data_IF_455932546365
#
_entry.id   IF_455932546365
#
_cell.length_a   1.000
_cell.length_b   1.000
_cell.length_c   1.000
_cell.angle_alpha   90.00
_cell.angle_beta   90.00
_cell.angle_gamma   90.00
#
_symmetry.space_group_name_H-M   'P 1'
#
loop_
_entity.id
_entity.type
_entity.pdbx_description
1 polymer ?
#
# COMPACT_ATOMS: atom_id res chain seq x y z
N UNK A 1 15.32 -21.91 -19.46
CA UNK A 1 14.48 -22.34 -18.65
C UNK A 1 12.89 -21.66 -18.32
N UNK A 2 12.14 -21.78 -18.80
CA UNK A 2 11.30 -21.18 -18.75
C UNK A 2 10.89 -20.75 -17.29
N UNK A 3 11.23 -19.40 -16.63
CA UNK A 3 10.92 -18.68 -15.37
C UNK A 3 9.75 -18.24 -14.90
N UNK A 4 8.70 -18.47 -15.58
CA UNK A 4 7.88 -17.50 -15.41
C UNK A 4 6.51 -18.67 -14.82
N UNK A 5 5.81 -17.85 -13.35
CA UNK A 5 4.69 -18.89 -12.84
C UNK A 5 4.13 -17.69 -12.06
N UNK A 6 2.38 -18.14 -12.38
CA UNK A 6 1.26 -17.56 -12.10
C UNK A 6 1.50 -18.18 -10.32
N UNK A 7 1.54 -16.94 -9.72
CA UNK A 7 1.37 -17.16 -7.94
C UNK A 7 0.36 -16.36 -7.33
N UNK A 8 -0.62 -16.76 -6.72
CA UNK A 8 -1.41 -15.59 -5.94
C UNK A 8 -0.60 -16.03 -4.53
N UNK A 9 -0.23 -14.58 -3.96
CA UNK A 9 0.16 -14.28 -2.38
C UNK A 9 -1.06 -13.28 -1.93
N UNK A 10 -1.01 -13.79 -0.79
CA UNK A 10 -1.94 -12.98 0.13
C UNK A 10 -1.09 -12.39 1.69
N UNK A 11 -1.42 -11.47 2.01
CA UNK A 11 -1.15 -11.03 3.45
C UNK A 11 -1.80 -10.01 3.84
N UNK A 12 -1.56 -9.53 5.11
CA UNK A 12 -2.17 -8.23 5.88
C UNK A 12 -1.13 -7.15 5.44
N UNK A 13 -1.75 -6.12 5.24
CA UNK A 13 -0.81 -4.77 5.07
C UNK A 13 0.10 -4.66 3.36
N UNK A 14 0.94 -3.89 4.02
CA UNK A 14 1.61 -3.82 2.04
C UNK A 14 2.74 -5.03 1.76
N UNK A 15 2.71 -5.35 0.81
CA UNK A 15 3.43 -6.61 0.51
C UNK A 15 5.39 -5.58 -0.17
N UNK A 16 6.14 -6.42 -0.01
CA UNK A 16 7.61 -5.23 -1.17
C UNK A 16 7.11 -4.91 -2.49
N UNK A 17 7.48 -3.54 -2.17
CA UNK A 17 7.19 -2.64 -3.87
C UNK A 17 7.61 -3.48 -5.06
N UNK A 18 8.65 -3.80 -4.94
CA UNK A 18 9.64 -4.56 -6.09
C UNK A 18 8.57 -5.97 -6.28
N UNK A 19 7.32 -6.57 -5.65
CA UNK A 19 6.55 -7.62 -6.02
C UNK A 19 5.01 -7.16 -6.61
N UNK A 20 4.91 -5.83 -5.66
CA UNK A 20 3.51 -5.27 -5.73
C UNK A 20 3.73 -4.25 -7.69
N UNK A 21 5.12 -3.82 -7.79
CA UNK A 21 5.22 -3.29 -9.52
C UNK A 21 4.93 -4.66 -10.56
N UNK A 22 5.00 -5.35 -10.01
CA UNK A 22 4.80 -6.47 -11.32
C UNK A 22 3.74 -7.52 -10.64
N UNK A 23 2.50 -7.31 -10.00
CA UNK A 23 1.41 -7.95 -9.54
C UNK A 23 0.12 -7.19 -10.01
N UNK A 24 -0.55 -8.12 -10.42
CA UNK A 24 -2.57 -7.30 -10.17
C UNK A 24 -2.54 -7.66 -8.56
N UNK A 25 -2.51 -6.02 -7.80
CA UNK A 25 -3.02 -5.73 -6.43
C UNK A 25 -4.69 -6.00 -6.72
N UNK A 26 -5.13 -6.81 -5.47
CA UNK A 26 -6.55 -6.78 -5.07
C UNK A 26 -6.59 -6.82 -4.19
N UNK A 27 -7.28 -5.46 -3.23
CA UNK A 27 -6.91 -5.09 -1.70
C UNK A 27 -8.43 -5.69 -1.25
N UNK A 28 -8.40 -6.69 -0.18
CA UNK A 28 -9.43 -7.07 0.40
C UNK A 28 -10.07 -6.20 1.59
N UNK A 29 -11.42 -5.58 1.63
CA UNK A 29 -11.70 -5.05 2.01
C UNK A 29 -12.63 -5.51 3.45
N UNK A 30 -12.71 -4.65 4.56
CA UNK A 30 -13.06 -5.32 5.96
C UNK A 30 -14.56 -5.45 5.44
N UNK A 31 -15.23 -6.53 6.21
CA UNK A 31 -16.81 -6.72 5.53
C UNK A 31 -17.39 -5.53 6.60
N UNK A 32 -18.55 -5.03 5.73
CA UNK A 32 -19.45 -4.25 6.79
C UNK A 32 -20.34 -5.28 7.38
N UNK A 33 -21.13 -4.70 8.47
CA UNK A 33 -22.00 -5.27 9.03
C UNK A 33 -23.40 -5.99 8.27
N UNK A 34 -23.33 -5.23 7.60
CA UNK A 34 -25.04 -5.51 6.47
C UNK A 34 -24.16 -6.61 5.00
N UNK A 35 -23.09 -6.67 5.42
CA UNK A 35 -22.44 -7.22 4.14
C UNK A 35 -22.32 -8.67 4.74
N UNK A 36 -23.05 -9.62 4.24
CA UNK A 36 -23.03 -11.42 4.34
C UNK A 36 -22.48 -11.75 3.43
N UNK A 37 -20.93 -12.59 3.72
CA UNK A 37 -20.40 -12.94 3.02
C UNK A 37 -20.28 -14.72 2.99
N UNK A 38 -20.59 -15.63 2.12
CA UNK A 38 -20.37 -16.96 2.54
C UNK A 38 -19.24 -17.24 3.04
N UNK A 39 -19.25 -17.93 3.87
CA UNK A 39 -17.51 -18.80 4.27
C UNK A 39 -16.82 -19.81 3.21
N UNK A 40 -15.70 -19.56 2.56
CA UNK A 40 -15.78 -20.72 1.82
C UNK A 40 -15.22 -21.68 2.21
N UNK A 41 -15.40 -23.20 2.21
CA UNK A 41 -14.93 -24.59 2.66
C UNK A 41 -14.66 -24.90 1.86
N UNK A 42 -13.44 -25.36 1.61
CA UNK A 42 -11.92 -25.98 1.15
C UNK A 42 -12.75 -27.33 0.42
N UNK A 43 -13.60 -28.55 1.27
CA UNK A 43 -14.13 -29.50 0.97
C UNK A 43 -15.68 -29.81 0.08
N UNK A 44 -16.22 -28.48 0.01
CA UNK A 44 -17.40 -28.26 -0.20
C UNK A 44 -17.08 -27.33 -2.17
N UNK A 45 -15.80 -26.48 -1.41
CA UNK A 45 -16.58 -25.30 -2.50
C UNK A 45 -15.26 -25.82 -3.86
N UNK A 46 -14.00 -26.44 -3.02
CA UNK A 46 -13.04 -26.79 -4.03
C UNK A 46 -13.36 -27.72 -5.19
N UNK A 47 -13.94 -28.88 -5.40
CA UNK A 47 -14.40 -29.54 -6.18
C UNK A 47 -14.80 -28.50 -7.63
N UNK A 48 -15.90 -27.75 -7.18
CA UNK A 48 -16.56 -27.08 -8.54
C UNK A 48 -15.28 -26.00 -8.82
N UNK A 49 -14.71 -25.59 -8.36
CA UNK A 49 -13.30 -24.61 -8.82
C UNK A 49 -12.03 -25.73 -9.52
N UNK A 50 -12.16 -26.83 -9.08
CA UNK A 50 -11.13 -27.45 -9.84
C UNK A 50 -11.82 -28.43 -11.37
N UNK A 51 -13.13 -28.20 -11.14
CA UNK A 51 -14.22 -28.74 -12.54
C UNK A 51 -13.99 -27.84 -13.78
N UNK A 52 -14.16 -26.37 -12.97
CA UNK A 52 -13.67 -25.15 -13.64
C UNK A 52 -12.14 -24.99 -14.20
N UNK A 53 -11.43 -25.01 -13.65
CA UNK A 53 -10.04 -24.79 -14.26
C UNK A 53 -9.54 -26.03 -15.49
N UNK A 54 -9.84 -27.11 -15.14
CA UNK A 54 -10.02 -28.39 -15.95
C UNK A 54 -10.91 -27.38 -17.50
N UNK A 55 -12.17 -26.88 -17.27
CA UNK A 55 -12.97 -26.70 -18.26
C UNK A 55 -12.03 -25.77 -19.30
N UNK A 56 -11.38 -24.69 -18.35
CA UNK A 56 -10.64 -23.71 -18.54
C UNK A 56 -9.35 -23.92 -19.63
N UNK A 57 -8.73 -25.24 -19.11
CA UNK A 57 -7.53 -25.61 -19.63
C UNK A 57 -7.78 -26.33 -21.16
N UNK A 58 -8.96 -26.90 -20.87
CA UNK A 58 -9.37 -27.81 -22.48
C UNK A 58 -9.83 -26.92 -23.16
N UNK A 59 -10.05 -25.48 -22.67
CA UNK A 59 -10.55 -24.72 -24.14
C UNK A 59 -9.60 -23.76 -24.44
N UNK A 60 -8.41 -23.15 -23.10
CA UNK A 60 -7.56 -22.69 -24.08
C UNK A 60 -6.29 -23.22 -24.72
N UNK A 61 -6.07 -24.74 -24.26
CA UNK A 61 -5.35 -25.09 -24.93
C UNK A 61 -5.06 -25.45 -26.37
N UNK A 62 -6.25 -25.29 -27.02
CA UNK A 62 -6.05 -25.38 -28.54
C UNK A 62 -6.17 -23.90 -29.03
N UNK A 63 -5.95 -22.96 -28.67
CA UNK A 63 -5.85 -21.54 -29.11
C UNK A 63 -4.75 -20.44 -28.05
N UNK A 64 -3.85 -21.62 -27.69
CA UNK A 64 -2.53 -21.52 -27.24
C UNK A 64 -1.57 -20.58 -28.42
N UNK A 65 -1.51 -20.76 -29.33
CA UNK A 65 -0.36 -20.51 -30.27
C UNK A 65 -0.86 -18.60 -30.81
N UNK A 66 -2.41 -18.55 -31.28
CA UNK A 66 -2.96 -17.60 -31.13
C UNK A 66 -3.08 -16.31 -30.13
N UNK A 67 -3.07 -16.96 -28.83
CA UNK A 67 -2.93 -16.19 -27.81
C UNK A 67 -1.69 -15.94 -27.03
N UNK A 68 -0.51 -16.38 -27.82
CA UNK A 68 0.82 -16.42 -27.47
C UNK A 68 1.34 -15.47 -28.19
N UNK A 69 0.53 -15.06 -29.72
CA UNK A 69 0.97 -14.53 -30.97
C UNK A 69 0.11 -12.73 -30.55
N UNK A 70 -1.27 -12.90 -29.18
CA UNK A 70 -1.47 -11.81 -29.03
C UNK A 70 -0.90 -10.36 -28.81
N UNK A 71 -1.50 -9.31 -29.24
CA UNK A 71 -0.93 -8.16 -28.80
C UNK A 71 -2.35 -6.98 -28.24
N UNK A 72 -2.72 -7.26 -27.48
CA UNK A 72 -4.11 -6.75 -27.32
C UNK A 72 -3.76 -4.58 -26.81
N UNK A 73 -4.72 -4.36 -27.39
CA UNK A 73 -4.45 -2.75 -26.91
C UNK A 73 -4.75 -2.76 -25.55
N UNK A 74 -4.05 -2.15 -24.78
CA UNK A 74 -3.66 -1.71 -23.39
C UNK A 74 -3.87 -0.43 -23.10
N UNK A 75 -4.74 -0.02 -21.64
CA UNK A 75 -5.23 1.46 -21.42
C UNK A 75 -3.89 1.83 -20.49
N UNK A 76 -2.94 1.07 -20.43
CA UNK A 76 -1.51 1.45 -19.38
C UNK A 76 -0.21 1.52 -19.86
N UNK A 77 0.48 1.83 -19.54
CA UNK A 77 1.78 1.28 -19.84
C UNK A 77 3.09 0.30 -19.00
N UNK A 78 4.02 0.66 -20.05
CA UNK A 78 5.39 0.07 -18.84
C UNK A 78 5.03 -0.98 -17.90
N UNK A 79 5.41 -1.46 -17.08
CA UNK A 79 5.16 -2.70 -16.23
C UNK A 79 3.83 -2.91 -15.72
N UNK A 80 2.51 -2.05 -15.83
CA UNK A 80 1.49 -2.35 -15.63
C UNK A 80 1.30 -2.98 -16.60
N UNK A 81 1.59 -2.28 -18.41
CA UNK A 81 0.72 -3.07 -19.37
C UNK A 81 1.38 -4.64 -19.26
N UNK A 82 2.80 -4.98 -19.00
CA UNK A 82 3.66 -5.86 -18.84
C UNK A 82 2.64 -7.34 -18.05
N UNK A 83 2.12 -6.60 -16.81
CA UNK A 83 1.44 -7.39 -15.83
C UNK A 83 0.22 -7.75 -16.45
N UNK A 84 -0.83 -7.15 -17.05
CA UNK A 84 -1.80 -7.29 -17.69
C UNK A 84 -2.21 -7.83 -18.62
N UNK A 85 -1.61 -7.48 -19.66
CA UNK A 85 -1.45 -7.87 -21.09
C UNK A 85 -1.96 -9.78 -21.22
N UNK A 86 -1.49 -10.13 -20.42
CA UNK A 86 -2.10 -12.08 -20.68
C UNK A 86 -3.48 -12.21 -19.92
N UNK A 87 -4.28 -11.24 -19.22
CA UNK A 87 -5.63 -11.24 -18.93
C UNK A 87 -6.06 -10.91 -19.52
N UNK A 88 -5.70 -9.57 -20.51
CA UNK A 88 -6.60 -8.75 -21.18
C UNK A 88 -6.58 -9.30 -23.04
N UNK A 89 -5.23 -10.56 -23.13
CA UNK A 89 -5.10 -11.02 -24.03
C UNK A 89 -6.56 -12.25 -24.07
N UNK A 90 -6.55 -12.57 -22.76
CA UNK A 90 -7.80 -14.08 -22.81
C UNK A 90 -9.03 -13.74 -22.65
N UNK A 91 -9.34 -11.89 -22.52
CA UNK A 91 -10.74 -11.68 -22.63
C UNK A 91 -10.95 -10.93 -23.78
N UNK A 92 -9.91 -10.20 -24.41
CA UNK A 92 -10.22 -10.38 -25.73
C UNK A 92 -10.35 -11.70 -26.87
N UNK A 93 -10.49 -12.69 -26.29
CA UNK A 93 -10.05 -13.96 -26.79
C UNK A 93 -11.68 -14.63 -26.50
N UNK A 94 -12.41 -14.33 -25.22
CA UNK A 94 -13.49 -15.06 -24.67
C UNK A 94 -14.67 -14.06 -25.36
N UNK A 95 -14.03 -12.74 -25.53
CA UNK A 95 -15.17 -12.05 -26.44
C UNK A 95 -16.31 -11.41 -26.00
N UNK A 96 -17.44 -11.19 -26.35
CA UNK A 96 -18.63 -10.39 -25.93
C UNK A 96 -17.95 -9.42 -25.10
N UNK A 97 -18.63 -8.99 -23.73
CA UNK A 97 -18.18 -7.68 -22.44
C UNK A 97 -17.05 -7.97 -22.46
N UNK A 98 -16.44 -9.34 -22.34
CA UNK A 98 -14.82 -9.36 -21.65
C UNK A 98 -13.61 -8.23 -22.19
N UNK A 99 -13.72 -8.40 -22.97
CA UNK A 99 -12.18 -7.33 -23.98
C UNK A 99 -12.88 -5.87 -22.67
N UNK A 100 -14.44 -5.36 -22.64
CA UNK A 100 -14.44 -4.15 -21.76
C UNK A 100 -14.56 -4.03 -20.71
N UNK A 101 -14.73 -4.97 -19.80
CA UNK A 101 -14.36 -5.38 -18.36
C UNK A 101 -13.49 -5.28 -18.13
N UNK A 102 -12.28 -6.13 -19.18
CA UNK A 102 -11.06 -6.07 -18.69
C UNK A 102 -10.05 -4.61 -18.63
N UNK A 103 -10.42 -3.91 -19.52
CA UNK A 103 -9.95 -2.60 -19.51
C UNK A 103 -10.62 -1.69 -18.63
N UNK A 104 -11.91 -1.76 -18.46
CA UNK A 104 -12.31 -0.63 -16.96
C UNK A 104 -11.48 -1.35 -16.13
N UNK A 105 -11.35 -2.72 -16.02
CA UNK A 105 -10.95 -3.36 -14.43
C UNK A 105 -9.28 -2.87 -14.17
N UNK A 106 -8.35 -2.88 -15.42
CA UNK A 106 -7.21 -2.34 -15.43
C UNK A 106 -6.94 -0.59 -14.52
N UNK A 107 -7.86 0.11 -15.71
CA UNK A 107 -7.71 1.12 -14.76
C UNK A 107 -8.47 1.65 -13.46
N UNK A 108 -9.71 0.75 -13.44
CA UNK A 108 -9.96 0.69 -11.80
C UNK A 108 -8.71 0.31 -10.51
N UNK A 109 -8.21 -0.54 -11.00
CA UNK A 109 -7.62 -1.29 -9.96
C UNK A 109 -6.39 -0.58 -10.12
N UNK A 110 -5.52 0.03 -11.20
CA UNK A 110 -4.28 0.82 -11.23
C UNK A 110 -4.71 2.22 -10.73
N UNK A 111 -5.69 3.02 -10.37
CA UNK A 111 -6.62 3.62 -9.73
C UNK A 111 -6.79 3.83 -8.65
N UNK A 112 -6.99 2.49 -8.21
CA UNK A 112 -6.79 2.51 -6.27
C UNK A 112 -5.62 2.33 -5.98
N UNK A 113 -4.68 1.54 -6.72
CA UNK A 113 -3.20 1.72 -6.42
C UNK A 113 -2.14 2.63 -5.61
N UNK A 114 -2.65 3.45 -7.06
CA UNK A 114 -2.32 4.67 -6.84
C UNK A 114 -2.38 5.57 -6.04
N UNK A 115 -3.76 5.93 -5.68
CA UNK A 115 -4.52 6.89 -4.18
C UNK A 115 -3.88 5.72 -3.29
N UNK A 116 -3.91 4.93 -3.10
CA UNK A 116 -3.40 3.76 -2.01
C UNK A 116 -2.22 3.77 -1.33
N UNK A 117 -1.27 4.26 -2.70
CA UNK A 117 0.49 4.34 -2.10
C UNK A 117 0.74 5.76 -1.74
N UNK A 118 -0.40 6.61 -2.62
CA UNK A 118 -0.38 8.29 -2.15
C UNK A 118 -0.70 8.31 -0.87
N UNK A 119 -1.96 7.39 0.29
CA UNK A 119 -2.14 7.41 1.43
C UNK A 119 -0.97 6.79 2.05
N UNK A 120 -0.42 5.46 1.90
CA UNK A 120 0.25 5.11 2.81
C UNK A 120 1.71 5.94 2.95
N UNK A 121 1.90 6.51 1.71
CA UNK A 121 3.29 7.66 1.67
C UNK A 121 2.95 8.72 2.72
N UNK A 122 1.64 9.18 2.70
CA UNK A 122 0.85 10.46 3.23
C UNK A 122 1.23 10.09 5.09
N UNK A 123 0.76 8.65 5.75
CA UNK A 123 0.79 8.45 6.82
C UNK A 123 2.09 7.96 7.36
N UNK A 124 3.16 7.66 6.36
CA UNK A 124 4.51 7.53 5.95
C UNK A 124 5.07 8.71 6.89
N UNK A 125 5.00 9.75 6.06
CA UNK A 125 5.30 11.33 6.39
C UNK A 125 5.00 12.04 7.41
N UNK A 126 3.86 11.86 7.80
CA UNK A 126 3.09 12.05 9.13
C UNK A 126 3.79 11.72 10.43
N UNK A 127 4.28 10.05 10.42
CA UNK A 127 5.39 9.76 11.43
C UNK A 127 6.76 10.37 11.05
N UNK A 128 6.97 10.27 10.14
CA UNK A 128 8.58 10.85 9.88
C UNK A 128 8.77 12.32 10.40
N UNK A 129 7.72 12.94 10.38
CA UNK A 129 7.75 14.49 10.78
C UNK A 129 7.83 14.13 11.98
N UNK A 130 6.80 13.24 12.85
CA UNK A 130 7.36 13.53 14.44
C UNK A 130 8.83 13.38 14.73
N UNK A 131 9.32 12.36 14.07
CA UNK A 131 10.68 12.65 13.99
C UNK A 131 11.57 13.76 14.23
N UNK A 132 11.52 14.32 12.85
CA UNK A 132 12.24 15.57 12.36
C UNK A 132 11.35 16.47 13.13
N UNK A 133 10.77 16.28 13.81
CA UNK A 133 10.59 17.90 14.74
C UNK A 133 11.55 18.04 15.90
N UNK A 134 11.99 16.72 16.14
CA UNK A 134 12.50 16.67 17.14
C UNK A 134 12.43 17.36 18.77
N UNK A 135 11.23 17.46 18.97
CA UNK A 135 10.78 18.04 20.35
C UNK A 135 10.63 19.73 19.81
N UNK A 136 11.22 19.77 19.29
CA UNK A 136 10.76 21.74 18.44
C UNK A 136 9.04 22.08 18.71
N UNK A 137 8.40 22.81 18.70
CA UNK A 137 6.72 23.36 18.97
C UNK A 137 6.74 24.07 17.87
N UNK A 138 7.24 24.27 16.66
CA UNK A 138 7.42 24.40 15.28
C UNK A 138 8.70 24.53 14.17
N UNK A 139 8.25 24.46 13.46
CA UNK A 139 9.73 23.44 12.15
C UNK A 139 9.42 24.25 10.98
N UNK A 140 10.41 25.14 10.31
CA UNK A 140 9.97 25.57 8.81
C UNK A 140 10.36 24.69 7.86
N UNK A 141 9.26 25.09 7.01
CA UNK A 141 9.21 23.78 5.50
C UNK A 141 10.37 23.26 5.32
N UNK A 142 11.51 24.22 4.69
CA UNK A 142 13.05 24.02 4.62
C UNK A 142 13.31 23.15 5.21
N UNK A 143 13.72 23.45 7.13
CA UNK A 143 13.69 22.11 7.78
C UNK A 143 13.55 21.13 8.02
N UNK A 144 12.06 21.22 7.64
CA UNK A 144 11.18 19.72 8.14
C UNK A 144 12.16 18.89 6.50
N UNK A 145 11.78 19.59 5.22
CA UNK A 145 12.06 19.21 4.14
C UNK A 145 13.70 18.76 3.99
N UNK A 146 14.96 19.29 4.91
CA UNK A 146 16.05 18.75 5.24
C UNK A 146 16.13 18.19 5.92
N UNK A 147 15.75 18.14 7.06
CA UNK A 147 15.62 16.75 7.77
C UNK A 147 14.53 14.96 7.37
N UNK A 148 13.84 15.54 6.65
CA UNK A 148 13.59 14.55 6.26
C UNK A 148 14.19 13.92 4.78
N UNK A 149 14.73 14.83 4.61
CA UNK A 149 16.00 13.75 3.51
C UNK A 149 17.03 13.24 3.82
N UNK A 150 17.50 14.22 5.19
CA UNK A 150 18.90 13.16 5.70
C UNK A 150 18.44 11.67 6.08
N UNK A 151 17.30 11.37 6.16
CA UNK A 151 16.76 10.20 6.71
C UNK A 151 17.50 8.91 5.85
N UNK A 152 18.24 8.11 5.92
CA UNK A 152 18.25 7.05 4.79
C UNK A 152 17.50 6.03 4.67
N UNK A 153 16.86 5.95 5.38
CA UNK A 153 15.72 4.90 5.49
C UNK A 153 14.25 5.26 4.85
N UNK A 154 14.43 6.64 5.15
CA UNK A 154 13.36 7.49 4.01
C UNK A 154 13.31 7.42 2.62
N UNK A 155 12.12 7.35 2.20
CA UNK A 155 11.81 7.68 0.85
C UNK A 155 12.15 9.67 0.10
N UNK A 156 12.54 10.29 1.47
CA UNK A 156 12.38 11.28 0.75
C UNK A 156 13.23 12.15 0.15
N UNK A 157 14.15 11.44 0.02
CA UNK A 157 15.65 12.17 -1.00
C UNK A 157 15.20 11.68 -2.39
N UNK A 158 14.77 10.20 -2.05
CA UNK A 158 14.44 9.87 -4.15
C UNK A 158 12.85 10.43 -4.64
N UNK A 159 12.07 10.68 -3.73
CA UNK A 159 11.07 11.44 -3.71
C UNK A 159 10.86 12.05 -5.22
N UNK A 160 10.63 11.77 -6.52
CA UNK A 160 11.06 12.27 -7.55
C UNK A 160 12.39 12.91 -7.69
N UNK A 161 12.52 13.74 -9.02
CA UNK A 161 13.55 14.63 -9.54
C UNK A 161 13.72 15.59 -8.30
N UNK A 162 14.94 15.18 -7.50
CA UNK A 162 14.70 16.11 -6.69
C UNK A 162 14.86 15.82 -5.07
N UNK A 163 13.63 14.72 -4.99
CA UNK A 163 13.52 14.18 -4.01
C UNK A 163 12.44 15.00 -3.39
N UNK A 164 11.55 15.23 -2.50
CA UNK A 164 10.35 15.61 -1.64
C UNK A 164 10.17 17.44 -1.53
N UNK A 165 9.27 18.05 -1.96
CA UNK A 165 8.77 19.11 -2.49
C UNK A 165 8.16 19.90 -1.49
N UNK A 166 8.32 20.90 -1.33
CA UNK A 166 6.75 22.11 -0.51
C UNK A 166 5.86 21.54 -1.00
N UNK A 167 5.54 21.55 -2.52
CA UNK A 167 4.22 21.25 -3.21
C UNK A 167 3.99 20.03 -2.57
N UNK A 168 4.68 18.46 -2.56
CA UNK A 168 4.48 17.56 -2.37
C UNK A 168 3.61 17.04 -0.79
N UNK A 169 4.68 18.15 0.19
CA UNK A 169 4.35 17.90 1.28
C UNK A 169 3.07 18.30 1.48
N UNK A 170 2.84 19.59 0.92
CA UNK A 170 1.46 20.63 1.18
C UNK A 170 0.23 20.01 0.87
N UNK A 171 0.54 18.62 -0.70
CA UNK A 171 -0.57 17.80 -0.91
C UNK A 171 -0.72 16.57 -0.19
N UNK A 172 0.11 16.23 0.59
CA UNK A 172 0.03 15.34 1.44
C UNK A 172 -0.92 15.05 3.17
N UNK A 173 -0.32 16.74 3.13
CA UNK A 173 -1.22 17.34 4.56
C UNK A 173 -2.34 17.48 4.33
N UNK A 174 -2.78 18.18 3.30
CA UNK A 174 -4.20 18.99 2.69
C UNK A 174 -5.32 17.60 3.20
N UNK A 175 -4.58 16.33 3.08
CA UNK A 175 -5.85 15.66 3.73
C UNK A 175 -6.06 15.05 5.15
N UNK A 176 -5.37 16.12 6.13
CA UNK A 176 -4.98 15.75 7.68
C UNK A 176 -5.60 17.00 7.79
N UNK A 177 -5.85 18.20 6.75
CA UNK A 177 -5.97 19.05 7.52
C UNK A 177 -5.32 19.91 7.69
N UNK A 178 -3.66 19.70 7.79
CA UNK A 178 -2.40 19.85 7.64
C UNK A 178 -2.24 21.26 7.22
N UNK A 179 -1.70 22.50 7.20
CA UNK A 179 -1.45 23.61 6.81
C UNK A 179 -0.34 24.53 7.20
N UNK A 180 0.36 24.77 6.11
CA UNK A 180 1.75 25.81 6.25
C UNK A 180 1.29 26.88 6.98
N UNK A 181 1.99 27.56 7.37
CA UNK A 181 1.81 29.59 8.07
C UNK A 181 2.67 29.93 8.11
N UNK A 182 2.80 31.21 8.28
CA UNK A 182 4.13 31.94 8.62
C UNK A 182 4.27 31.76 10.36
N UNK A 183 5.45 31.48 10.53
CA UNK A 183 5.67 31.18 12.05
C UNK A 183 6.90 31.66 12.39
N UNK A 184 7.16 32.60 13.47
CA UNK A 184 7.60 33.12 13.62
C UNK A 184 8.77 32.38 14.83
N UNK A 185 9.89 32.46 14.70
CA UNK A 185 10.94 31.35 15.69
C UNK A 185 11.31 32.23 16.72
N UNK A 186 12.18 31.81 17.61
CA UNK A 186 12.68 31.95 18.73
C UNK A 186 13.80 32.97 18.15
N UNK A 187 14.75 32.38 16.98
CA UNK A 187 15.75 33.56 16.62
C UNK A 187 15.22 35.06 16.23
N UNK A 188 13.92 34.86 16.11
CA UNK A 188 13.06 36.50 15.64
C UNK A 188 12.96 36.33 14.09
N UNK A 189 13.48 35.12 13.58
CA UNK A 189 13.21 34.88 11.82
C UNK A 189 11.18 34.73 11.84
N UNK A 190 11.01 35.07 10.75
CA UNK A 190 9.74 34.68 10.30
C UNK A 190 9.48 33.64 9.10
N UNK A 191 9.31 32.22 9.01
CA UNK A 191 9.42 31.69 7.35
C UNK A 191 7.47 30.97 7.23
N UNK A 192 7.55 30.22 6.29
CA UNK A 192 6.59 29.33 6.10
C UNK A 192 7.01 28.22 6.81
N UNK A 193 6.25 27.76 7.81
CA UNK A 193 6.73 26.20 8.73
C UNK A 193 4.95 25.93 9.14
N UNK A 194 5.21 24.46 10.29
CA UNK A 194 4.34 23.86 10.78
C UNK A 194 4.69 24.15 12.25
N UNK A 195 3.31 24.28 12.81
CA UNK A 195 3.22 23.92 14.33
C UNK A 195 3.11 22.37 14.35
N UNK A 196 3.93 22.32 15.51
CA UNK A 196 3.71 20.61 16.41
C UNK A 196 2.56 19.98 16.57
N UNK A 197 1.34 21.57 16.95
CA UNK A 197 0.04 21.35 17.28
C UNK A 197 -0.67 20.60 16.42
N UNK A 198 -0.58 21.36 15.05
CA UNK A 198 -1.68 21.21 13.98
C UNK A 198 -1.31 19.48 13.59
N UNK A 199 -0.37 18.35 13.60
CA UNK A 199 0.38 16.81 13.89
C UNK A 199 -0.53 16.24 14.57
N UNK A 200 -1.11 17.02 15.92
CA UNK A 200 -1.49 16.15 17.31
C UNK A 200 -2.84 15.48 16.85
N UNK A 201 -3.69 15.42 16.45
CA UNK A 201 -4.96 14.86 16.00
C UNK A 201 -4.67 13.89 15.00
N UNK A 202 -3.65 14.45 13.69
CA UNK A 202 -3.69 13.21 12.43
C UNK A 202 -2.87 11.83 13.00
N UNK A 203 -1.70 12.36 14.02
CA UNK A 203 -0.59 11.26 14.68
C UNK A 203 -1.42 10.51 16.09
N UNK A 204 -2.70 10.76 16.17
CA UNK A 204 -3.50 10.26 16.97
C UNK A 204 -4.01 9.32 16.36
N UNK A 205 -4.73 9.48 15.18
CA UNK A 205 -5.05 8.54 14.71
C UNK A 205 -4.65 8.05 14.01
N UNK A 206 -3.88 8.11 12.91
CA UNK A 206 -2.70 7.73 11.84
C UNK A 206 -1.78 7.06 12.23
N UNK A 207 -1.04 7.36 13.21
CA UNK A 207 0.23 7.09 13.69
C UNK A 207 -0.24 6.63 15.26
N UNK A 208 -0.93 5.33 15.48
CA UNK A 208 -0.64 4.84 17.05
C UNK A 208 0.58 4.57 16.96
N UNK A 209 1.34 4.49 18.38
CA UNK A 209 2.24 3.70 18.70
C UNK A 209 2.24 2.06 18.64
N UNK A 210 3.77 1.21 17.94
CA UNK A 210 3.52 0.37 17.65
C UNK A 210 3.50 -0.52 18.51
N UNK A 211 1.89 -1.38 19.20
CA UNK A 211 1.40 -1.93 19.75
C UNK A 211 2.59 -3.11 19.80
N UNK A 212 3.53 -3.64 19.32
CA UNK A 212 5.01 -4.35 19.09
C UNK A 212 5.98 -4.27 19.84
N UNK A 213 5.46 -3.69 21.16
CA UNK A 213 6.81 -4.27 22.44
C UNK A 213 5.94 -3.90 23.70
N UNK A 214 4.32 -4.50 23.67
CA UNK A 214 4.41 -4.64 25.32
C UNK A 214 3.66 -5.90 25.27
N UNK A 215 3.95 -7.08 24.86
CA UNK A 215 3.81 -8.37 25.44
C UNK A 215 4.65 -9.16 26.14
N UNK A 216 6.00 -8.49 25.76
CA UNK A 216 7.47 -8.93 26.14
C UNK A 216 7.70 -8.46 27.63
N UNK A 217 6.68 -7.27 28.52
CA UNK A 217 7.17 -7.52 30.13
C UNK A 217 5.71 -7.65 30.80
N UNK A 218 4.95 -8.59 30.62
CA UNK A 218 3.99 -8.93 31.33
C UNK A 218 4.02 -10.10 31.63
N UNK A 219 4.73 -10.94 30.94
CA UNK A 219 5.06 -12.56 31.76
C UNK A 219 6.25 -13.48 31.98
N UNK A 220 6.96 -12.28 32.62
CA UNK A 220 8.25 -12.56 33.14
C UNK A 220 8.08 -12.37 34.85
N UNK A 221 7.03 -11.86 35.45
CA UNK A 221 6.48 -11.37 36.75
C UNK A 221 5.73 -12.64 37.01
N UNK A 222 5.17 -13.17 36.54
CA UNK A 222 4.35 -14.38 37.27
C UNK A 222 4.82 -15.74 37.00
N UNK A 223 6.29 -15.72 36.57
CA UNK A 223 6.82 -17.15 36.59
C UNK A 223 8.05 -16.99 38.07
N UNK A 224 8.37 -16.34 38.42
CA UNK A 224 9.27 -15.99 39.96
C UNK A 224 8.11 -16.06 40.83
N UNK A 225 7.07 -16.08 41.21
CA UNK A 225 5.89 -16.58 42.24
C UNK A 225 5.80 -18.13 42.37
N UNK A 226 6.45 -18.86 41.44
CA UNK A 226 5.59 -20.16 41.83
C UNK A 226 7.28 -21.75 41.94
N UNK A 227 7.88 -20.87 42.22
CA UNK A 227 9.57 -21.66 42.77
C UNK A 227 9.81 -21.41 44.14
N UNK A 228 8.85 -21.37 45.13
CA UNK A 228 9.52 -20.67 46.55
C UNK A 228 8.23 -21.27 47.96
N UNK A 229 7.68 -22.56 47.68
CA UNK A 229 7.44 -23.03 48.82
C UNK A 229 7.29 -24.33 48.63
N UNK A 230 7.81 -25.16 49.08
CA UNK A 230 7.56 -27.05 49.49
C UNK A 230 8.70 -27.10 50.58
N UNK A 231 8.74 -26.86 51.75
CA UNK A 231 9.51 -27.42 52.79
C UNK A 231 8.19 -28.68 53.17
#
# INVERSE_FOLDING_TARGET
MPTFAMAALAGIGAIPGTIEDRAVIIRMRRRLADETTAPFRHRRDRPALRDLARQLNEWLRTDLDALESAVPEMPVEDRAADTWEPLVAIADHAGGDWPDHARASVLALCAEHDVDQETSLGVRLLTDCRTAFDGDTAISTATLLHRLKQDPEGPWSTHGPGGLTPAKVADYFREYDIRSSNVRFPDGSQAKGYKRAHFTDAWQRYCPPSVATAQANGSLLQLLQLEGGAA
#
